data_IF_462311627750
#
_entry.id   IF_462311627750
#
_cell.length_a   1.000
_cell.length_b   1.000
_cell.length_c   1.000
_cell.angle_alpha   90.00
_cell.angle_beta   90.00
_cell.angle_gamma   90.00
#
_symmetry.space_group_name_H-M   'P 1'
#
loop_
_entity.id
_entity.type
_entity.pdbx_description
1 polymer ?
#
# COMPACT_ATOMS: atom_id res chain seq x y z
N UNK A 1 19.30 -10.73 -25.11
CA UNK A 1 18.43 -9.82 -24.86
C UNK A 1 18.68 -9.50 -23.49
N UNK A 2 19.47 -7.97 -23.06
CA UNK A 2 19.39 -7.52 -21.58
C UNK A 2 18.28 -7.36 -21.11
N UNK A 3 18.25 -8.70 -19.48
CA UNK A 3 16.93 -8.00 -18.96
C UNK A 3 16.70 -6.41 -18.55
N UNK A 4 15.99 -6.17 -18.89
CA UNK A 4 15.91 -4.76 -18.27
C UNK A 4 15.54 -5.24 -16.65
N UNK A 5 16.30 -4.40 -15.54
CA UNK A 5 16.42 -4.16 -14.38
C UNK A 5 14.69 -4.14 -14.08
N UNK A 6 14.83 -5.20 -13.09
CA UNK A 6 13.31 -5.85 -12.89
C UNK A 6 12.56 -4.41 -11.54
N UNK A 7 11.47 -3.93 -12.28
CA UNK A 7 10.54 -3.09 -11.34
C UNK A 7 10.50 -3.47 -9.80
N UNK A 8 10.52 -2.38 -9.23
CA UNK A 8 10.37 -2.67 -8.35
C UNK A 8 8.94 -2.66 -7.72
N UNK A 9 7.73 -3.54 -7.68
CA UNK A 9 5.90 -3.24 -7.67
C UNK A 9 5.96 -2.91 -6.64
N UNK A 10 4.88 -2.31 -5.83
CA UNK A 10 4.60 -2.21 -4.80
C UNK A 10 2.78 -1.64 -3.98
N UNK A 11 1.96 -1.81 -3.17
CA UNK A 11 0.55 -1.43 -3.51
C UNK A 11 0.12 -1.53 -2.12
N UNK A 12 -1.02 -1.51 -1.89
CA UNK A 12 -1.85 -1.26 -1.00
C UNK A 12 -3.33 -2.40 -1.13
N UNK A 13 -3.58 -2.47 0.45
CA UNK A 13 -5.00 -3.15 0.31
C UNK A 13 -5.60 -2.22 0.19
N UNK A 14 -6.60 -2.44 -0.59
CA UNK A 14 -8.30 -1.60 -0.06
C UNK A 14 -9.59 -2.84 0.55
N UNK A 15 -10.51 -2.73 0.28
CA UNK A 15 -11.95 -2.88 0.45
C UNK A 15 -11.86 -3.71 -0.46
N UNK A 16 -12.17 -5.51 -0.20
CA UNK A 16 -12.44 -6.44 -0.87
C UNK A 16 -10.98 -6.48 -2.07
N UNK A 17 -9.75 -5.77 -2.12
CA UNK A 17 -9.28 -5.86 -3.07
C UNK A 17 -7.68 -5.27 -2.89
N UNK A 18 -6.64 -5.60 -4.15
CA UNK A 18 -5.70 -5.02 -3.74
C UNK A 18 -5.27 -3.68 -5.18
N UNK A 19 -4.75 -2.77 -4.97
CA UNK A 19 -4.22 -1.52 -5.54
C UNK A 19 -2.35 -2.50 -5.77
N UNK A 20 -2.02 -2.41 -6.98
CA UNK A 20 -0.67 -2.44 -7.33
C UNK A 20 0.01 -0.88 -7.96
N UNK A 21 1.22 -0.36 -7.83
CA UNK A 21 1.62 0.85 -7.99
C UNK A 21 2.82 0.22 -8.99
N UNK A 22 2.46 0.51 -10.71
CA UNK A 22 3.59 -0.05 -11.48
C UNK A 22 4.52 1.40 -11.77
N UNK A 23 5.18 1.56 -12.90
CA UNK A 23 6.14 2.31 -13.51
C UNK A 23 5.31 3.66 -13.85
N UNK A 24 4.51 3.22 -14.70
CA UNK A 24 3.57 4.72 -15.39
C UNK A 24 2.52 4.43 -15.06
N UNK A 25 1.53 3.61 -14.56
CA UNK A 25 0.19 2.87 -14.51
C UNK A 25 0.39 2.55 -12.95
N UNK A 26 -1.01 2.64 -12.38
CA UNK A 26 -1.45 1.40 -10.93
C UNK A 26 -2.66 0.86 -11.60
N UNK A 27 -2.64 -0.47 -11.03
CA UNK A 27 -3.82 -1.08 -11.36
C UNK A 27 -4.72 -1.18 -9.74
N UNK A 28 -6.28 -1.70 -10.06
CA UNK A 28 -6.79 -2.00 -8.99
C UNK A 28 -7.62 -2.99 -9.51
N UNK A 29 -7.38 -4.20 -8.29
CA UNK A 29 -8.40 -5.29 -8.88
C UNK A 29 -9.31 -5.20 -7.74
N UNK A 30 -10.56 -5.64 -7.57
CA UNK A 30 -11.45 -5.78 -6.41
C UNK A 30 -12.36 -7.07 -6.75
N UNK A 31 -12.84 -7.75 -5.63
CA UNK A 31 -13.90 -8.59 -5.72
C UNK A 31 -15.14 -8.03 -5.81
N UNK A 32 -15.82 -8.23 -6.54
CA UNK A 32 -17.67 -7.89 -6.76
C UNK A 32 -18.46 -9.03 -5.85
N UNK A 33 -19.34 -8.62 -4.94
CA UNK A 33 -20.64 -9.51 -4.41
C UNK A 33 -21.06 -11.04 -4.92
N UNK A 34 -21.18 -10.61 -6.39
CA UNK A 34 -20.61 -11.87 -7.69
C UNK A 34 -19.81 -12.98 -7.48
N UNK A 35 -19.16 -12.28 -6.93
CA UNK A 35 -17.39 -13.14 -7.08
C UNK A 35 -16.61 -13.08 -7.99
N UNK A 36 -16.97 -11.96 -9.18
CA UNK A 36 -16.47 -11.66 -9.88
C UNK A 36 -15.17 -10.69 -9.73
N UNK A 37 -13.79 -10.63 -10.33
CA UNK A 37 -13.21 -9.71 -10.31
C UNK A 37 -12.89 -8.67 -10.93
N UNK A 38 -13.53 -7.27 -10.72
CA UNK A 38 -13.51 -6.17 -11.19
C UNK A 38 -11.64 -5.83 -11.81
N UNK A 39 -11.21 -5.32 -12.65
CA UNK A 39 -9.77 -4.68 -12.94
C UNK A 39 -9.81 -3.60 -13.59
N UNK A 40 -9.03 -2.89 -12.94
CA UNK A 40 -9.11 -1.18 -13.93
C UNK A 40 -7.29 -0.97 -13.63
N UNK A 41 -6.82 -0.26 -14.80
CA UNK A 41 -5.57 0.76 -14.87
C UNK A 41 -5.99 2.03 -14.85
N UNK A 42 -4.67 2.70 -14.56
CA UNK A 42 -4.68 4.05 -14.52
C UNK A 42 -3.56 4.62 -14.83
N UNK A 43 -3.12 5.69 -15.47
CA UNK A 43 -1.98 6.48 -15.59
C UNK A 43 -1.22 7.45 -14.51
N UNK A 44 -0.18 6.94 -13.81
CA UNK A 44 0.26 7.81 -13.10
C UNK A 44 0.41 9.31 -13.16
N UNK A 45 -0.08 10.12 -12.45
CA UNK A 45 0.55 11.67 -13.01
C UNK A 45 1.55 11.68 -13.13
N UNK A 46 2.49 12.88 -13.84
CA UNK A 46 3.22 13.33 -14.63
C UNK A 46 3.98 14.01 -13.31
N UNK A 47 3.38 14.63 -12.35
CA UNK A 47 3.86 15.49 -11.03
C UNK A 47 4.49 13.75 -10.03
N UNK A 48 4.41 12.24 -10.27
CA UNK A 48 4.59 11.35 -9.38
C UNK A 48 5.86 10.77 -10.27
N UNK A 49 6.28 10.92 -11.81
CA UNK A 49 7.05 10.14 -12.39
C UNK A 49 8.26 11.13 -12.94
N UNK A 50 7.98 12.35 -12.92
CA UNK A 50 9.05 13.55 -12.96
C UNK A 50 10.13 13.66 -12.20
N UNK A 51 11.21 14.40 -12.56
CA UNK A 51 12.18 14.51 -12.51
C UNK A 51 12.78 14.62 -10.96
N UNK A 52 11.80 15.58 -10.37
CA UNK A 52 11.83 15.95 -8.72
C UNK A 52 12.18 14.19 -8.14
N UNK A 53 11.23 13.50 -8.42
CA UNK A 53 11.59 12.40 -7.60
C UNK A 53 13.18 11.61 -7.47
N UNK A 54 13.93 12.40 -8.67
CA UNK A 54 15.49 12.11 -8.31
C UNK A 54 15.97 12.48 -7.27
N UNK A 55 15.32 13.63 -6.37
CA UNK A 55 16.07 14.78 -5.84
C UNK A 55 16.00 14.11 -4.16
N UNK A 56 17.38 13.70 -3.60
CA UNK A 56 16.96 13.07 -2.07
C UNK A 56 15.73 14.07 -1.56
N UNK A 57 15.25 13.17 -0.30
CA UNK A 57 14.38 13.71 0.89
C UNK A 57 12.93 14.12 -0.04
N UNK A 58 13.53 15.15 -1.08
CA UNK A 58 11.86 15.75 -2.00
C UNK A 58 11.05 14.41 -2.52
N UNK A 59 11.70 13.35 -2.89
CA UNK A 59 11.44 12.26 -3.09
C UNK A 59 10.10 11.51 -2.27
N UNK A 60 10.56 11.38 -0.63
CA UNK A 60 9.90 10.74 0.12
C UNK A 60 8.31 11.40 0.13
N UNK A 61 8.88 12.72 0.24
CA UNK A 61 7.60 13.87 0.43
C UNK A 61 6.81 13.22 -0.52
N UNK A 62 7.20 13.16 -1.98
CA UNK A 62 6.37 12.93 -2.92
C UNK A 62 5.78 11.38 -3.29
N UNK A 63 6.69 10.67 -2.51
CA UNK A 63 5.96 9.10 -2.59
C UNK A 63 5.02 9.15 -1.34
N UNK A 64 5.39 9.83 -0.37
CA UNK A 64 4.09 9.83 0.92
C UNK A 64 2.94 10.63 0.19
N UNK A 65 2.78 11.69 -0.64
CA UNK A 65 1.73 12.52 -1.00
C UNK A 65 1.20 11.47 -2.05
N UNK A 66 1.76 10.54 -3.20
CA UNK A 66 1.30 9.82 -3.89
C UNK A 66 0.53 8.81 -3.34
N UNK A 67 1.16 8.28 -2.88
CA UNK A 67 0.32 6.54 -1.48
C UNK A 67 -0.75 7.06 -1.20
N UNK A 68 -0.92 8.50 -0.59
CA UNK A 68 -2.26 9.16 -0.29
C UNK A 68 -3.15 9.61 -0.82
N UNK A 69 -2.81 10.15 -1.77
CA UNK A 69 -3.91 10.52 -3.15
C UNK A 69 -4.37 9.08 -3.56
N UNK A 70 -3.32 8.45 -4.09
CA UNK A 70 -3.60 6.85 -4.74
C UNK A 70 -4.44 5.84 -4.18
N UNK A 71 -3.91 5.58 -2.43
CA UNK A 71 -4.96 5.12 -1.53
C UNK A 71 -6.02 5.66 -0.98
N UNK A 72 -6.29 6.84 -0.95
CA UNK A 72 -8.10 7.36 -1.07
C UNK A 72 -9.03 7.64 -2.25
N UNK A 73 -7.96 7.60 -3.65
CA UNK A 73 -8.82 7.29 -4.47
C UNK A 73 -9.17 5.40 -4.76
N UNK A 74 -7.94 4.49 -4.74
CA UNK A 74 -8.34 3.71 -4.70
C UNK A 74 -9.49 2.79 -3.70
N UNK A 75 -9.14 3.29 -2.34
CA UNK A 75 -10.26 3.03 -1.16
C UNK A 75 -11.71 3.42 -1.73
N UNK A 76 -11.67 4.59 -2.10
CA UNK A 76 -12.97 5.09 -2.51
C UNK A 76 -13.77 4.40 -3.62
N UNK A 77 -13.04 3.87 -4.75
CA UNK A 77 -13.66 2.90 -5.92
C UNK A 77 -13.48 1.42 -5.46
N UNK A 78 -12.85 0.97 -4.79
CA UNK A 78 -13.07 -0.32 -3.96
C UNK A 78 -14.53 -0.51 -3.34
N UNK A 79 -14.22 0.77 -2.30
CA UNK A 79 -15.64 0.93 -1.60
C UNK A 79 -17.17 0.79 -2.60
N UNK A 80 -16.81 1.46 -3.62
CA UNK A 80 -17.69 1.61 -4.60
C UNK A 80 -17.98 -0.03 -5.32
N UNK A 81 -17.36 -0.25 -5.82
CA UNK A 81 -16.92 -1.88 -6.87
C UNK A 81 -17.49 -2.83 -5.43
N UNK A 82 -17.11 -2.85 -4.48
CA UNK A 82 -17.51 -4.20 -3.19
C UNK A 82 -19.01 -3.88 -2.74
N UNK A 83 -19.58 -2.41 -3.14
CA UNK A 83 -21.09 -2.32 -2.67
C UNK A 83 -22.13 -2.58 -3.82
N UNK A 84 -21.52 -2.65 -5.14
CA UNK A 84 -22.89 -2.61 -6.15
C UNK A 84 -22.76 -4.00 -6.17
N UNK A 85 -24.65 -3.98 -6.08
CA UNK A 85 -25.18 -5.35 -7.17
C UNK A 85 -25.56 -5.13 -8.19
N UNK A 86 -25.61 -7.05 -8.50
CA UNK A 86 -25.97 -7.11 -10.36
C UNK A 86 -27.29 -6.32 -11.09
N UNK A 87 -28.26 -5.32 -9.91
CA UNK A 87 -29.03 -4.73 -10.28
C UNK A 87 -29.23 -3.54 -10.48
N UNK A 88 -27.54 -2.80 -11.13
CA UNK A 88 -28.09 -1.56 -11.71
C UNK A 88 -28.31 -0.65 -10.79
N UNK A 89 -28.45 -0.13 -9.52
CA UNK A 89 -28.82 0.91 -8.54
C UNK A 89 -27.45 1.37 -8.59
N UNK A 90 -27.53 2.51 -9.31
CA UNK A 90 -26.71 3.85 -9.29
C UNK A 90 -26.40 3.51 -7.20
N UNK A 91 -25.79 3.30 -6.34
CA UNK A 91 -25.62 3.83 -5.42
C UNK A 91 -25.29 5.19 -5.33
N UNK A 92 -25.84 6.40 -5.22
CA UNK A 92 -25.45 8.06 -5.18
C UNK A 92 -23.99 7.53 -4.78
N UNK A 93 -23.12 7.82 -5.86
CA UNK A 93 -21.97 8.91 -5.00
C UNK A 93 -21.78 9.86 -3.59
N UNK A 94 -21.43 9.27 -2.53
CA UNK A 94 -21.19 9.96 -1.31
C UNK A 94 -21.17 11.38 -2.15
N UNK A 95 -21.66 12.99 -1.55
CA UNK A 95 -21.47 14.19 -2.38
C UNK A 95 -20.04 14.35 -1.72
N UNK A 96 -19.40 15.04 -2.21
CA UNK A 96 -17.86 15.45 -2.37
C UNK A 96 -17.33 16.26 -0.92
N UNK A 97 -18.90 16.85 -0.44
CA UNK A 97 -18.35 17.52 0.67
C UNK A 97 -18.49 16.70 1.78
N UNK A 98 -19.23 15.39 1.85
CA UNK A 98 -19.61 14.28 3.23
C UNK A 98 -18.17 13.78 2.75
N UNK A 99 -17.33 13.51 1.99
CA UNK A 99 -16.25 12.57 2.08
C UNK A 99 -15.37 13.45 2.32
N UNK A 100 -15.13 14.70 2.17
CA UNK A 100 -13.73 15.68 2.65
C UNK A 100 -14.49 15.99 4.03
N UNK A 101 -15.64 16.11 4.68
CA UNK A 101 -15.67 15.93 6.01
C UNK A 101 -15.51 15.19 6.68
N UNK A 102 -15.57 13.39 5.99
CA UNK A 102 -15.48 12.47 7.19
C UNK A 102 -13.72 12.33 7.09
N UNK A 103 -12.73 12.91 5.74
CA UNK A 103 -11.50 12.62 6.12
C UNK A 103 -10.98 13.84 6.72
N UNK A 104 -11.49 15.20 6.63
CA UNK A 104 -11.08 16.05 7.65
C UNK A 104 -11.12 15.41 9.18
N UNK A 105 -12.57 15.25 9.65
CA UNK A 105 -13.09 14.27 10.87
C UNK A 105 -11.60 13.23 11.51
N UNK A 106 -11.44 12.53 10.71
CA UNK A 106 -10.28 11.12 10.62
C UNK A 106 -9.19 12.02 10.88
N UNK A 107 -8.40 12.87 9.83
CA UNK A 107 -6.95 13.55 10.13
C UNK A 107 -6.76 14.39 11.25
N UNK A 108 -8.13 15.04 11.91
CA UNK A 108 -8.27 15.51 13.21
C UNK A 108 -8.24 14.40 14.29
N UNK A 109 -9.03 13.01 14.28
CA UNK A 109 -8.99 12.42 15.22
C UNK A 109 -7.60 11.55 15.11
N UNK A 110 -7.02 11.88 13.76
CA UNK A 110 -5.19 10.76 13.96
C UNK A 110 -4.45 12.08 14.51
N UNK A 111 -4.29 13.30 14.35
CA UNK A 111 -3.39 14.28 15.07
C UNK A 111 -3.78 14.22 16.70
N UNK A 112 -5.19 14.27 17.17
CA UNK A 112 -5.08 13.87 18.30
C UNK A 112 -4.62 13.20 19.42
N UNK A 113 -5.02 12.09 18.70
CA UNK A 113 -4.63 10.60 18.93
C UNK A 113 -2.87 10.20 18.88
N UNK A 114 -2.55 10.44 17.73
CA UNK A 114 -1.02 10.59 17.96
C UNK A 114 0.07 11.39 17.77
N UNK A 115 -0.56 12.15 18.26
CA UNK A 115 0.27 13.86 18.32
C UNK A 115 -0.22 14.69 19.42
N UNK A 116 -1.47 15.19 19.70
CA UNK A 116 -1.69 15.56 21.18
C UNK A 116 -1.88 14.97 22.38
N UNK A 117 -2.33 13.72 22.29
CA UNK A 117 -2.86 12.82 23.58
C UNK A 117 -1.49 12.39 24.08
N UNK A 118 -0.12 11.51 23.42
CA UNK A 118 1.03 11.73 23.75
C UNK A 118 1.64 12.72 24.32
N UNK A 119 1.83 13.47 24.33
CA UNK A 119 2.31 15.17 25.02
C UNK A 119 1.64 16.13 25.91
N UNK A 120 0.16 15.24 25.77
CA UNK A 120 -0.70 15.98 26.98
C UNK A 120 -0.72 15.00 28.02
N UNK A 121 -0.27 13.60 28.30
CA UNK A 121 0.03 12.72 29.23
C UNK A 121 0.90 13.03 29.64
N UNK A 122 2.63 13.54 28.87
CA UNK A 122 3.85 13.91 29.43
C UNK A 122 3.52 14.84 29.87
N UNK A 123 2.98 16.00 29.52
CA UNK A 123 2.60 17.32 29.94
C UNK A 123 2.35 17.24 31.61
N UNK A 124 1.71 16.45 31.57
CA UNK A 124 0.78 15.59 33.13
C UNK A 124 2.01 14.81 33.91
N UNK A 125 3.00 14.56 33.48
CA UNK A 125 4.49 13.83 33.65
C UNK A 125 5.33 14.41 33.91
N UNK A 126 5.43 15.82 33.61
CA UNK A 126 6.59 16.72 33.27
C UNK A 126 6.83 16.68 34.45
N UNK A 127 6.29 17.91 35.44
CA UNK A 127 6.45 17.80 36.98
C UNK A 127 7.68 16.54 37.89
N UNK A 128 7.53 15.61 37.58
CA UNK A 128 8.18 14.65 37.87
C UNK A 128 9.34 13.76 37.49
N UNK A 129 9.31 14.77 36.23
CA UNK A 129 10.59 14.21 35.12
C UNK A 129 11.50 15.03 34.73
N UNK A 130 12.82 15.04 35.75
CA UNK A 130 13.90 15.87 35.77
C UNK A 130 14.65 16.65 34.24
N UNK A 131 15.06 15.05 34.00
CA UNK A 131 15.39 15.41 32.59
C UNK A 131 14.19 15.53 31.21
N UNK A 132 14.96 16.95 30.24
CA UNK A 132 14.22 16.95 29.06
C UNK A 132 14.38 15.93 28.08
N UNK A 133 15.32 15.52 28.28
CA UNK A 133 16.29 14.02 27.03
C UNK A 133 14.64 12.89 27.82
N UNK A 134 14.83 12.76 29.06
CA UNK A 134 13.76 11.50 29.65
C UNK A 134 11.95 11.85 29.20
N UNK A 135 11.74 13.52 29.19
CA UNK A 135 10.25 13.65 28.83
C UNK A 135 10.09 13.20 27.60
N UNK A 136 11.07 13.71 26.57
CA UNK A 136 10.73 13.29 25.05
C UNK A 136 11.07 11.87 24.98
N UNK A 137 11.68 10.87 25.40
CA UNK A 137 11.66 9.82 24.74
C UNK A 137 10.33 9.25 26.02
N UNK A 138 9.82 9.55 27.23
CA UNK A 138 8.78 9.04 27.33
C UNK A 138 7.41 9.37 26.14
N UNK A 139 7.52 10.51 25.83
CA UNK A 139 6.67 11.08 24.91
C UNK A 139 6.37 9.94 23.90
N UNK A 140 7.95 9.73 23.28
CA UNK A 140 7.85 8.93 22.11
C UNK A 140 7.25 7.38 22.61
N UNK A 141 8.01 7.02 23.36
CA UNK A 141 7.35 5.49 24.08
C UNK A 141 5.74 5.45 24.58
N UNK A 142 5.19 6.21 24.66
CA UNK A 142 3.93 6.81 24.74
C UNK A 142 3.09 6.37 23.31
N UNK A 143 3.63 7.42 22.66
CA UNK A 143 3.37 7.63 21.03
C UNK A 143 3.32 5.93 20.52
N UNK A 144 4.44 5.34 20.68
CA UNK A 144 4.84 4.09 19.90
C UNK A 144 3.72 2.81 20.85
N UNK A 145 3.25 2.87 21.71
CA UNK A 145 2.39 2.30 22.53
C UNK A 145 1.24 2.71 22.07
N UNK A 146 0.72 3.82 21.96
CA UNK A 146 -0.82 4.32 21.29
C UNK A 146 -1.01 3.69 19.95
N UNK A 147 0.18 3.76 19.13
CA UNK A 147 0.24 3.40 17.80
C UNK A 147 0.17 1.63 17.97
N UNK A 148 0.98 1.02 18.12
CA UNK A 148 0.60 -0.52 18.31
C UNK A 148 -0.44 -0.78 18.85
N UNK A 149 -1.06 -0.37 19.98
CA UNK A 149 -2.43 -0.29 20.88
C UNK A 149 -3.65 -0.21 19.58
N UNK A 150 -3.58 0.92 19.09
CA UNK A 150 -4.65 1.12 18.45
C UNK A 150 -4.43 0.44 16.66
N UNK A 151 -3.12 0.01 16.52
CA UNK A 151 -3.03 -1.50 15.14
C UNK A 151 -3.70 -2.61 16.01
N UNK A 152 -3.28 -3.11 16.93
CA UNK A 152 -4.05 -4.39 17.63
C UNK A 152 -5.81 -4.24 17.58
N UNK A 153 -5.91 -2.97 17.92
CA UNK A 153 -7.79 -2.80 18.64
C UNK A 153 -8.24 -2.75 17.19
N UNK A 154 -7.82 -1.94 16.22
CA UNK A 154 -8.65 -2.30 15.07
C UNK A 154 -8.79 -3.70 14.10
N UNK A 155 -7.46 -3.93 14.38
CA UNK A 155 -7.35 -5.49 13.69
C UNK A 155 -8.11 -6.77 14.29
N UNK A 156 -8.81 -5.80 15.96
CA UNK A 156 -9.93 -7.24 16.09
C UNK A 156 -11.40 -6.76 15.30
N UNK A 157 -11.73 -5.90 14.70
CA UNK A 157 -12.58 -5.95 13.38
C UNK A 157 -12.95 -6.97 12.28
N UNK A 158 -13.95 -7.48 11.97
CA UNK A 158 -13.91 -8.49 10.89
C UNK A 158 -13.70 -7.99 9.61
N UNK A 159 -14.03 -6.73 9.33
CA UNK A 159 -13.79 -5.84 8.06
C UNK A 159 -12.17 -5.92 8.13
N UNK A 160 -11.05 -4.76 9.01
CA UNK A 160 -9.94 -4.90 9.13
C UNK A 160 -9.40 -6.15 8.70
N UNK A 161 -9.60 -7.45 9.52
CA UNK A 161 -9.17 -8.37 9.31
C UNK A 161 -9.18 -9.15 7.64
N UNK A 162 -9.93 -8.63 6.98
CA UNK A 162 -10.16 -8.87 5.61
C UNK A 162 -9.27 -8.06 4.88
N UNK A 163 -9.35 -6.32 5.07
CA UNK A 163 -8.05 -5.91 4.39
C UNK A 163 -6.66 -6.42 4.64
N UNK A 164 -6.52 -6.54 6.09
CA UNK A 164 -5.00 -7.51 6.38
C UNK A 164 -4.84 -8.31 5.59
N UNK A 165 -5.78 -9.27 5.40
CA UNK A 165 -6.07 -10.26 4.31
C UNK A 165 -5.24 -10.26 3.21
N UNK A 166 -5.69 -9.11 2.62
CA UNK A 166 -5.69 -8.57 1.04
C UNK A 166 -3.90 -8.15 1.25
N UNK A 167 -3.69 -7.49 2.33
CA UNK A 167 -2.46 -6.86 2.71
C UNK A 167 -1.14 -7.98 2.24
N UNK A 168 -1.50 -9.23 3.08
CA UNK A 168 -0.48 -10.31 3.05
C UNK A 168 -0.95 -11.01 1.55
N UNK A 169 -1.56 -11.04 0.79
CA UNK A 169 -1.89 -11.16 -0.46
C UNK A 169 -1.35 -10.82 -1.00
N UNK A 170 -1.38 -9.14 -1.60
CA UNK A 170 -0.11 -8.04 -1.59
C UNK A 170 1.61 -8.66 -1.69
N UNK A 171 1.59 -8.73 -0.65
CA UNK A 171 3.35 -8.69 -0.08
C UNK A 171 3.28 -9.94 -0.99
N UNK A 172 2.71 -11.27 -1.02
CA UNK A 172 2.99 -12.69 -1.25
C UNK A 172 3.11 -12.84 -3.04
N UNK A 173 2.17 -12.08 -3.24
CA UNK A 173 1.77 -11.93 -5.12
C UNK A 173 3.46 -10.85 -5.51
N UNK A 174 3.67 -10.04 -4.37
CA UNK A 174 5.14 -9.20 -4.67
C UNK A 174 6.40 -9.62 -4.59
N UNK A 175 6.53 -10.64 -3.69
CA UNK A 175 7.39 -11.62 -3.54
C UNK A 175 7.81 -12.86 -4.72
N UNK A 176 6.59 -13.24 -5.08
CA UNK A 176 6.50 -13.91 -6.13
C UNK A 176 7.04 -13.75 -7.57
N UNK A 177 6.86 -12.14 -7.76
CA UNK A 177 7.22 -11.37 -8.95
C UNK A 177 8.42 -11.45 -8.43
N UNK A 178 9.21 -11.06 -7.41
CA UNK A 178 10.60 -10.76 -7.70
C UNK A 178 11.47 -11.92 -7.39
N UNK A 179 10.64 -12.83 -6.95
CA UNK A 179 11.74 -14.42 -7.14
C UNK A 179 11.64 -14.96 -8.77
N UNK A 180 10.91 -14.51 -9.44
CA UNK A 180 11.02 -14.52 -11.31
C UNK A 180 10.03 -15.94 -10.90
N UNK A 181 9.23 -16.12 -10.45
CA UNK A 181 8.48 -17.30 -10.10
C UNK A 181 6.87 -16.42 -11.07
N UNK A 182 6.02 -17.37 -11.84
CA UNK A 182 4.65 -17.37 -12.01
C UNK A 182 3.93 -16.80 -11.32
N UNK A 183 3.04 -15.63 -11.32
CA UNK A 183 2.09 -15.84 -10.60
C UNK A 183 0.58 -16.49 -10.75
N UNK A 184 0.65 -17.97 -10.14
CA UNK A 184 -0.44 -18.82 -9.83
C UNK A 184 -0.13 -18.88 -8.21
N UNK A 185 -1.45 -19.38 -7.71
CA UNK A 185 -2.23 -19.51 -6.53
C UNK A 185 -0.86 -20.04 -5.66
N UNK A 186 -0.78 -21.06 -5.94
CA UNK A 186 0.66 -22.35 -5.49
C UNK A 186 1.69 -21.42 -5.24
N UNK A 187 2.76 -20.96 -6.56
CA UNK A 187 3.59 -20.29 -6.41
C UNK A 187 3.76 -18.98 -4.72
N UNK A 188 2.58 -18.37 -4.95
CA UNK A 188 1.88 -17.19 -4.16
C UNK A 188 1.77 -17.87 -2.90
N UNK A 189 1.62 -19.14 -2.48
CA UNK A 189 1.21 -20.28 -1.25
C UNK A 189 2.38 -20.28 -0.53
N UNK A 190 3.59 -20.04 -1.33
CA UNK A 190 4.93 -20.35 -0.63
C UNK A 190 5.34 -19.35 0.06
N UNK A 191 5.58 -18.05 -0.42
CA UNK A 191 5.86 -16.60 0.76
C UNK A 191 5.29 -16.21 1.59
N UNK A 192 5.75 -16.12 2.50
CA UNK A 192 5.13 -15.09 3.68
C UNK A 192 4.75 -13.92 3.39
N UNK A 193 3.97 -13.79 4.49
CA UNK A 193 3.03 -11.76 4.33
C UNK A 193 4.29 -10.56 4.98
N UNK A 194 5.43 -10.70 5.72
CA UNK A 194 6.06 -9.99 5.95
C UNK A 194 6.64 -9.61 4.70
N UNK A 195 6.90 -7.93 4.00
CA UNK A 195 7.50 -7.40 3.11
C UNK A 195 8.54 -6.05 3.63
N UNK A 196 9.91 -5.83 3.17
CA UNK A 196 10.61 -4.99 3.63
C UNK A 196 10.08 -3.86 3.31
N UNK A 197 9.73 -3.49 1.97
CA UNK A 197 9.25 -2.52 1.42
C UNK A 197 7.97 -1.89 1.56
N UNK A 198 7.39 -2.78 2.48
CA UNK A 198 5.90 -1.88 2.21
C UNK A 198 5.64 -0.50 3.64
N UNK A 199 4.74 0.18 3.32
CA UNK A 199 4.10 1.18 4.00
C UNK A 199 4.16 1.18 5.35
N UNK A 200 3.59 0.03 5.98
CA UNK A 200 3.09 0.14 7.29
C UNK A 200 4.55 -0.16 8.00
N UNK A 201 5.90 -0.65 7.72
CA UNK A 201 7.26 -0.43 8.02
C UNK A 201 7.61 1.49 8.02
N UNK A 202 6.83 1.89 6.97
CA UNK A 202 7.47 3.41 7.15
C UNK A 202 6.81 3.81 7.89
N UNK A 203 5.80 3.79 8.54
CA UNK A 203 4.76 4.59 9.87
C UNK A 203 5.88 3.98 11.04
N UNK A 204 6.22 3.33 11.17
CA UNK A 204 7.01 3.01 12.60
C UNK A 204 7.94 3.71 12.13
N UNK A 205 8.97 3.78 11.05
CA UNK A 205 9.85 4.01 11.28
C UNK A 205 10.30 5.60 11.46
N UNK A 206 9.12 6.26 10.80
CA UNK A 206 8.22 7.72 11.26
C UNK A 206 8.34 8.21 12.91
N UNK A 207 7.92 7.14 13.16
CA UNK A 207 7.59 7.01 14.42
C UNK A 207 9.09 7.04 15.68
N UNK A 208 9.90 5.93 15.30
CA UNK A 208 11.17 6.04 15.93
C UNK A 208 11.81 6.83 15.70
N UNK A 209 11.95 7.83 14.28
CA UNK A 209 13.22 8.86 13.82
C UNK A 209 12.24 10.41 14.75
N UNK A 210 11.04 10.19 14.99
CA UNK A 210 10.81 11.46 15.51
C UNK A 210 11.34 10.84 16.95
N UNK A 211 11.47 9.72 17.59
CA UNK A 211 11.80 10.00 19.06
C UNK A 211 12.83 10.72 19.15
N UNK A 212 13.89 10.25 18.10
CA UNK A 212 15.50 10.70 17.59
C UNK A 212 15.39 12.53 17.86
N UNK A 213 14.52 12.97 16.95
CA UNK A 213 14.52 14.05 16.36
C UNK A 213 14.22 14.60 17.93
N UNK A 214 12.67 14.39 18.54
CA UNK A 214 12.29 14.93 19.82
C UNK A 214 13.24 15.20 20.59
N UNK A 215 13.78 14.10 21.00
CA UNK A 215 14.98 13.85 21.91
C UNK A 215 15.92 15.21 21.98
N UNK A 216 16.35 15.42 21.00
CA UNK A 216 17.41 16.78 20.66
C UNK A 216 16.37 18.30 20.98
N UNK A 217 15.21 18.16 21.04
CA UNK A 217 14.49 19.60 21.26
C UNK A 217 14.28 20.35 22.15
N UNK A 218 14.99 19.47 23.71
CA UNK A 218 14.72 19.78 24.84
C UNK A 218 13.00 20.36 25.22
N UNK A 219 12.84 20.57 26.17
CA UNK A 219 11.71 21.29 26.61
C UNK A 219 10.88 22.44 26.32
N UNK A 220 10.61 22.76 25.03
CA UNK A 220 9.71 24.81 25.34
C UNK A 220 8.98 24.92 25.90
N UNK A 221 8.28 25.68 25.87
CA UNK A 221 6.98 26.37 25.96
C UNK A 221 5.38 25.41 25.30
N UNK A 222 4.70 24.96 25.54
CA UNK A 222 3.85 23.87 24.76
C UNK A 222 3.14 24.57 23.66
N UNK A 223 3.16 25.64 23.41
CA UNK A 223 2.86 26.12 21.47
C UNK A 223 4.10 25.74 20.78
N UNK A 224 5.29 25.85 20.89
CA UNK A 224 6.43 25.76 20.46
C UNK A 224 6.69 23.67 20.57
N UNK A 225 6.23 23.31 21.34
CA UNK A 225 6.07 22.06 21.42
C UNK A 225 5.42 21.45 20.64
N UNK A 226 3.87 22.11 20.11
CA UNK A 226 2.76 21.47 19.35
C UNK A 226 3.51 21.65 18.19
N UNK A 227 3.84 23.24 17.80
CA UNK A 227 4.12 23.60 16.26
C UNK A 227 5.43 22.31 15.63
N UNK A 228 6.10 22.41 16.53
CA UNK A 228 7.33 21.48 16.10
C UNK A 228 6.87 20.18 16.04
N UNK A 229 6.32 19.45 16.81
CA UNK A 229 5.55 18.31 16.33
C UNK A 229 5.32 18.19 15.13
N UNK A 230 4.33 18.86 14.27
CA UNK A 230 3.62 19.29 13.42
C UNK A 230 4.31 19.46 12.42
N UNK A 231 5.31 20.45 12.42
CA UNK A 231 6.02 21.51 11.43
C UNK A 231 7.47 20.34 11.09
N UNK A 232 7.39 19.91 11.86
CA UNK A 232 8.81 18.40 11.35
C UNK A 232 8.36 17.30 11.02
N UNK A 233 7.17 16.88 10.54
CA UNK A 233 6.38 15.71 9.66
C UNK A 233 6.85 15.68 8.77
N UNK A 234 7.14 16.71 8.21
CA UNK A 234 7.69 16.50 6.93
C UNK A 234 9.08 15.95 6.82
N UNK A 235 9.60 16.70 6.98
CA UNK A 235 11.27 16.51 7.19
C UNK A 235 11.66 14.85 7.88
N UNK A 236 10.65 14.46 9.10
CA UNK A 236 10.98 13.37 9.23
C UNK A 236 10.57 12.02 9.00
N UNK A 237 9.18 11.75 8.11
CA UNK A 237 8.75 11.65 6.56
C UNK A 237 9.99 11.47 5.71
N UNK A 238 10.70 12.62 5.05
CA UNK A 238 11.47 12.40 3.77
C UNK A 238 12.55 11.90 4.62
N UNK A 239 12.71 11.47 6.12
CA UNK A 239 14.17 11.01 6.60
C UNK A 239 14.22 9.59 6.25
N UNK A 240 12.95 9.51 6.96
CA UNK A 240 12.42 7.75 7.71
C UNK A 240 12.05 6.88 5.62
N UNK A 241 11.68 8.05 4.90
CA UNK A 241 11.60 7.58 3.48
C UNK A 241 13.28 6.99 3.07
N UNK A 242 13.97 7.62 3.21
CA UNK A 242 15.43 7.23 2.77
C UNK A 242 16.12 6.02 3.12
N UNK A 243 15.45 6.03 4.53
CA UNK A 243 16.33 4.91 4.95
C UNK A 243 15.58 3.52 5.46
N UNK A 244 14.11 3.42 5.06
CA UNK A 244 13.66 2.23 3.96
C UNK A 244 14.15 1.90 2.88
N UNK A 245 14.27 2.77 2.09
CA UNK A 245 14.70 2.65 0.49
C UNK A 245 16.31 1.96 0.80
N UNK A 246 17.06 2.67 1.85
CA UNK A 246 18.37 2.60 1.99
C UNK A 246 18.58 0.93 2.25
N UNK A 247 17.56 0.73 3.52
CA UNK A 247 17.63 -1.17 4.19
C UNK A 247 16.84 -1.79 2.69
N UNK A 248 15.78 -1.44 1.95
CA UNK A 248 15.49 -1.79 1.15
C UNK A 248 16.16 -2.76 0.07
N UNK A 249 17.40 -1.64 0.17
CA UNK A 249 18.21 -1.55 -1.02
C UNK A 249 19.32 -3.02 -0.69
N UNK A 250 19.51 -3.16 0.65
CA UNK A 250 20.74 -3.60 0.99
C UNK A 250 20.29 -5.30 2.16
N UNK A 251 19.18 -5.43 1.82
CA UNK A 251 18.57 -7.16 2.50
C UNK A 251 19.40 -7.89 2.61
N UNK A 252 20.79 -7.90 2.19
CA UNK A 252 21.71 -9.22 2.06
C UNK A 252 22.62 -8.74 3.06
N UNK A 253 22.55 -7.48 3.26
CA UNK A 253 23.68 -7.11 4.30
C UNK A 253 22.81 -6.85 5.54
N UNK A 254 23.95 -7.40 7.01
CA UNK A 254 23.23 -7.37 8.26
C UNK A 254 22.33 -6.49 9.05
N UNK A 255 22.77 -4.83 8.69
CA UNK A 255 22.66 -3.62 8.69
C UNK A 255 21.18 -3.26 8.01
N UNK A 256 21.21 -3.47 6.59
CA UNK A 256 19.70 -3.86 6.11
C UNK A 256 18.65 -4.35 6.21
N UNK A 257 19.07 -5.63 7.04
CA UNK A 257 17.75 -6.40 7.81
C UNK A 257 18.15 -5.96 9.08
N UNK A 258 18.65 -5.60 10.32
CA UNK A 258 18.76 -5.08 11.30
C UNK A 258 17.46 -3.68 11.57
N UNK A 259 17.94 -2.97 10.41
CA UNK A 259 16.86 -1.80 10.49
C UNK A 259 15.28 -2.22 9.48
N UNK A 260 15.02 -3.12 8.65
CA UNK A 260 14.06 -3.79 8.68
C UNK A 260 13.42 -4.27 9.48
N UNK A 261 13.94 -4.95 10.32
CA UNK A 261 13.40 -6.13 11.79
C UNK A 261 12.35 -4.93 12.06
N UNK A 262 12.17 -3.96 12.83
CA UNK A 262 11.13 -3.55 13.62
C UNK A 262 9.61 -3.19 12.32
N UNK A 263 9.97 -3.15 11.61
CA UNK A 263 8.78 -2.82 10.70
C UNK A 263 8.21 -4.50 10.26
N UNK A 264 8.96 -5.10 9.90
CA UNK A 264 8.74 -6.42 9.53
C UNK A 264 7.68 -7.21 11.23
N UNK A 265 8.04 -6.67 11.94
CA UNK A 265 7.57 -6.86 13.55
C UNK A 265 6.39 -6.91 13.47
N UNK A 266 6.11 -5.33 13.24
CA UNK A 266 4.76 -4.72 13.23
C UNK A 266 3.86 -5.01 11.95
N UNK A 267 4.56 -5.91 10.92
CA UNK A 267 3.48 -6.12 10.07
C UNK A 267 2.78 -7.39 9.94
N UNK A 268 3.22 -8.04 11.33
CA UNK A 268 2.51 -9.52 11.49
C UNK A 268 1.03 -8.60 12.66
N UNK A 269 1.19 -7.60 12.99
CA UNK A 269 -0.65 -7.14 13.39
C UNK A 269 -0.88 -6.71 12.21
N UNK A 270 -0.40 -6.03 10.97
CA UNK A 270 -1.02 -5.42 9.99
C UNK A 270 -1.24 -6.40 8.43
N UNK A 271 -1.00 -7.77 8.66
CA UNK A 271 -1.21 -8.20 7.61
C UNK A 271 -1.89 -9.91 8.41
N UNK A 272 -2.50 -10.70 7.84
CA UNK A 272 -2.75 -11.73 7.82
C UNK A 272 -2.74 -12.64 6.49
N UNK A 273 -2.64 -14.13 7.06
CA UNK A 273 -3.00 -15.08 5.74
C UNK A 273 -4.02 -15.13 5.18
N UNK A 274 -3.70 -14.76 3.80
CA UNK A 274 -4.73 -14.93 2.85
C UNK A 274 -5.93 -16.13 2.54
N UNK A 275 -7.19 -16.05 2.02
CA UNK A 275 -7.33 -16.93 1.30
C UNK A 275 -6.76 -17.34 -0.55
N UNK A 276 -7.33 -18.23 -1.30
CA UNK A 276 -6.93 -18.38 -2.19
C UNK A 276 -7.90 -17.65 -3.04
N UNK A 277 -8.96 -17.13 -2.54
CA UNK A 277 -10.13 -16.16 -3.52
C UNK A 277 -9.46 -14.63 -3.10
N UNK A 278 -8.80 -14.36 -1.93
CA UNK A 278 -7.64 -13.40 -1.80
C UNK A 278 -6.26 -12.95 -2.80
N UNK A 279 -5.97 -13.99 -3.07
CA UNK A 279 -4.50 -14.15 -3.59
C UNK A 279 -4.73 -14.72 -5.14
N UNK A 280 -6.32 -15.12 -5.70
CA UNK A 280 -6.77 -14.43 -6.97
C UNK A 280 -6.74 -12.95 -7.35
N UNK A 281 -7.23 -11.92 -6.71
CA UNK A 281 -7.26 -10.88 -6.80
C UNK A 281 -5.97 -10.15 -6.85
N UNK A 282 -5.11 -10.49 -5.80
CA UNK A 282 -3.80 -9.93 -5.78
C UNK A 282 -2.83 -10.19 -6.87
N UNK A 283 -3.16 -11.00 -7.69
CA UNK A 283 -2.05 -11.82 -8.91
C UNK A 283 -2.90 -11.19 -9.67
N UNK A 284 -4.19 -10.87 -10.01
CA UNK A 284 -5.22 -10.32 -10.87
C UNK A 284 -4.41 -8.50 -10.92
N UNK A 285 -4.35 -7.97 -9.72
CA UNK A 285 -4.13 -6.96 -9.87
C UNK A 285 -2.27 -6.55 -10.02
N UNK A 286 -1.65 -7.73 -9.77
CA UNK A 286 0.10 -7.42 -10.36
C UNK A 286 0.03 -8.08 -11.92
N UNK A 287 -1.09 -8.85 -12.58
CA UNK A 287 -0.86 -8.76 -13.67
C UNK A 287 -1.16 -7.73 -14.66
N UNK A 288 -2.14 -7.00 -13.86
CA UNK A 288 -2.84 -5.95 -14.98
C UNK A 288 -1.67 -4.81 -14.51
N UNK A 289 -0.78 -4.35 -13.22
CA UNK A 289 -0.25 -3.93 -13.53
C UNK A 289 1.10 -3.39 -14.51
N UNK A 290 1.91 -5.40 -14.33
CA UNK A 290 2.70 -5.56 -15.10
C UNK A 290 2.47 -5.29 -16.81
N UNK A 291 1.39 -5.71 -17.13
CA UNK A 291 0.84 -5.74 -18.63
C UNK A 291 0.68 -4.36 -19.15
N UNK A 292 -0.22 -2.96 -18.46
CA UNK A 292 -0.22 -1.53 -18.12
C UNK A 292 1.61 -1.22 -18.49
N UNK A 293 2.96 -1.91 -17.71
CA UNK A 293 3.67 -1.00 -17.81
C UNK A 293 4.14 -1.67 -19.21
N UNK A 294 3.73 -2.27 -19.72
CA UNK A 294 4.20 -3.15 -21.28
C UNK A 294 3.47 -2.78 -22.40
N UNK A 295 2.50 -1.65 -21.63
CA UNK A 295 1.50 -1.38 -22.93
C UNK A 295 0.21 -2.41 -23.65
N UNK A 296 -0.06 -2.82 -22.82
CA UNK A 296 -1.37 -3.70 -23.07
C UNK A 296 -1.97 -3.46 -21.82
N UNK A 297 -3.25 -3.02 -22.78
CA UNK A 297 -4.66 -3.00 -21.91
C UNK A 297 -5.67 -4.47 -22.09
N UNK A 298 -5.98 -4.76 -20.69
CA UNK A 298 -7.09 -6.08 -20.27
C UNK A 298 -8.15 -5.62 -20.24
N UNK A 299 -9.39 -6.35 -21.10
CA UNK A 299 -11.00 -5.78 -21.20
C UNK A 299 -11.39 -6.40 -19.75
N UNK A 300 -11.93 -5.73 -19.10
CA UNK A 300 -13.18 -6.12 -18.35
C UNK A 300 -14.26 -6.77 -18.56
N UNK A 301 -14.96 -7.58 -17.77
CA UNK A 301 -14.10 -8.00 -16.15
C UNK A 301 -13.68 -9.42 -16.19
N UNK A 302 -13.01 -9.90 -15.51
CA UNK A 302 -12.90 -11.36 -15.81
C UNK A 302 -14.05 -12.18 -14.51
N UNK A 303 -14.44 -12.76 -15.60
CA UNK A 303 -15.23 -14.04 -14.86
C UNK A 303 -14.85 -14.87 -13.93
N UNK A 304 -15.91 -14.75 -12.62
CA UNK A 304 -15.21 -15.43 -11.71
C UNK A 304 -14.43 -17.01 -11.95
N UNK A 305 -13.41 -17.29 -11.59
CA UNK A 305 -12.84 -18.60 -11.68
C UNK A 305 -13.12 -19.63 -11.00
N UNK A 306 -14.36 -20.09 -11.13
CA UNK A 306 -14.65 -21.36 -10.94
C UNK A 306 -13.53 -22.52 -10.65
N UNK A 307 -12.58 -22.49 -9.82
CA UNK A 307 -11.52 -23.58 -9.12
C UNK A 307 -11.53 -24.41 -10.55
N UNK A 308 -10.55 -24.90 -11.13
CA UNK A 308 -9.93 -25.72 -11.84
C UNK A 308 -8.86 -25.72 -13.42
N UNK A 309 -9.53 -25.03 -13.90
CA UNK A 309 -8.90 -24.18 -15.34
C UNK A 309 -7.83 -23.60 -15.41
N UNK A 310 -6.55 -23.70 -15.63
CA UNK A 310 -5.57 -23.26 -15.93
C UNK A 310 -5.21 -22.06 -16.95
N UNK A 311 -4.87 -21.06 -16.38
CA UNK A 311 -4.55 -19.87 -17.36
C UNK A 311 -3.67 -20.16 -18.63
N UNK A 312 -3.90 -21.33 -19.36
CA UNK A 312 -3.24 -21.11 -20.29
C UNK A 312 -3.41 -21.45 -22.28
N UNK A 313 -4.96 -20.92 -21.98
CA UNK A 313 -5.81 -20.37 -22.84
C UNK A 313 -6.64 -19.26 -23.25
N UNK A 314 -5.41 -18.22 -22.96
CA UNK A 314 -5.88 -17.17 -23.85
C UNK A 314 -4.76 -17.35 -24.75
N UNK A 315 -5.11 -17.40 -26.11
CA UNK A 315 -5.12 -17.39 -27.64
C UNK A 315 -4.73 -15.84 -27.69
N UNK A 316 -3.64 -16.43 -28.69
CA UNK A 316 -2.91 -15.73 -29.80
C UNK A 316 -4.19 -15.16 -30.95
N UNK A 317 -4.39 -14.11 -30.85
CA UNK A 317 -5.53 -13.38 -31.53
C UNK A 317 -5.37 -13.08 -32.83
N UNK A 318 -3.88 -13.73 -33.10
CA UNK A 318 -2.96 -13.35 -34.61
C UNK A 318 -3.33 -14.30 -35.55
N UNK A 319 -4.06 -15.43 -35.21
CA UNK A 319 -4.07 -16.08 -37.23
C UNK A 319 -4.90 -15.69 -38.26
N UNK A 320 -3.99 -15.19 -39.20
CA UNK A 320 -4.61 -14.82 -40.31
C UNK A 320 -5.36 -15.57 -41.24
N UNK A 321 -6.50 -15.39 -41.54
CA UNK A 321 -6.90 -16.00 -42.88
C UNK A 321 -6.81 -15.76 -44.08
N UNK A 322 -5.71 -16.67 -44.28
CA UNK A 322 -5.57 -16.53 -45.75
C UNK A 322 -5.82 -17.73 -46.69
N UNK A 323 -6.68 -17.36 -47.79
CA UNK A 323 -7.02 -17.82 -48.75
C UNK A 323 -7.30 -19.18 -49.66
N UNK A 324 -8.29 -19.61 -49.93
CA UNK A 324 -8.70 -20.77 -50.93
C UNK A 324 -9.26 -20.18 -51.64
N UNK A 325 -9.18 -18.93 -53.07
CA UNK A 325 -9.89 -18.53 -54.10
C UNK A 325 -9.25 -20.29 -54.73
N UNK A 326 -10.22 -21.06 -55.40
CA UNK A 326 -9.95 -21.87 -56.31
C UNK A 326 -10.99 -21.80 -57.08
N UNK A 327 -10.64 -21.32 -58.14
CA UNK A 327 -10.85 -20.97 -59.42
C UNK A 327 -10.84 -23.11 -60.03
N UNK A 328 -12.14 -23.15 -60.58
CA UNK A 328 -12.73 -23.79 -61.76
C UNK A 328 -13.03 -23.79 -62.80
N UNK A 329 -12.62 -23.13 -63.87
CA UNK A 329 -13.20 -23.58 -65.63
C UNK A 329 -13.36 -24.85 -65.75
N UNK A 330 -13.77 -24.69 -66.61
CA UNK A 330 -14.44 -25.77 -67.82
C UNK A 330 -14.88 -27.09 -67.71
N UNK A 331 -16.16 -27.24 -68.09
CA UNK A 331 -16.21 -28.14 -69.01
C UNK A 331 -17.62 -28.21 -69.61
#
# INVERSE_FOLDING_TARGET
MAELPRFNYGGQAVIEGVMIRGRTHFSLAVRRQDGTIYRQQELLSNWFTGPVRRIPLLRGILVLLESLLLGVKSLRRSATIAMQEEDGDQHEELPAWAMAGTLAVSMLLGVGLFFLLPLLIVWLLDPYIASDLASNVIEGVIRLTILVSYIKLIGLSSDIKRVFAYHGAEHMAVHTYEAGLDLVVENVRKFGTPHPRCGTAFLLTVVLISIVVFAFLQRPPMEWRIISRIALVPVIAAFSYEIIRFSGAHQEAWFGRMISQPGLILQRLTTRQPDDSQIEVAICAMETAIAADQGREYPEPIAAVTGGETSAEIADPGGSEENASGSSTDG
#
